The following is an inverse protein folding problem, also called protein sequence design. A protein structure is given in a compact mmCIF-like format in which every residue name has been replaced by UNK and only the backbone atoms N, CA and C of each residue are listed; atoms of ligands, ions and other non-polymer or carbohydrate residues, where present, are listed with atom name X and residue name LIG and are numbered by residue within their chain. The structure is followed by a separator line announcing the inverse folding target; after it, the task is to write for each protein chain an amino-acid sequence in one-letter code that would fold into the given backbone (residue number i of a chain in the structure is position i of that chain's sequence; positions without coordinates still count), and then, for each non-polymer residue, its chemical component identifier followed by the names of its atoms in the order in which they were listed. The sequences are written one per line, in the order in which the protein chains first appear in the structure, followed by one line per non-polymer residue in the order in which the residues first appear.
data_IF_741398695713
#
_entry.id   IF_741398695713
#
_cell.length_a   1.000
_cell.length_b   1.000
_cell.length_c   1.000
_cell.angle_alpha   90.00
_cell.angle_beta   90.00
_cell.angle_gamma   90.00
#
_symmetry.space_group_name_H-M   'P 1'
#
loop_
_entity.id
_entity.type
_entity.pdbx_description
1 polymer ?
#
# COMPACT_ATOMS: atom_id res chain seq x y z
N UNK A 1 0.06 -5.19 -8.05
CA UNK A 1 0.16 -6.34 -8.67
C UNK A 1 1.71 -6.84 -8.53
N UNK A 2 1.70 -7.81 -8.23
CA UNK A 2 3.25 -8.54 -7.75
C UNK A 2 3.26 -9.33 -9.38
N UNK A 3 4.61 -10.00 -9.27
CA UNK A 3 5.14 -10.46 -10.44
C UNK A 3 3.71 -12.29 -10.44
N UNK A 4 3.35 -12.70 -9.68
CA UNK A 4 2.59 -13.47 -9.50
C UNK A 4 0.96 -13.72 -9.38
N UNK A 5 0.77 -12.18 -9.47
CA UNK A 5 -0.76 -11.59 -9.87
C UNK A 5 -1.16 -10.88 -8.64
N UNK A 6 -2.43 -10.42 -8.51
CA UNK A 6 -3.25 -9.38 -7.71
C UNK A 6 -3.23 -10.14 -6.24
N UNK A 7 -2.73 -9.24 -5.36
CA UNK A 7 -2.85 -9.45 -4.08
C UNK A 7 -3.62 -8.82 -3.05
N UNK A 8 -3.58 -8.16 -3.35
CA UNK A 8 -4.85 -7.19 -2.74
C UNK A 8 -5.43 -6.15 -3.41
N UNK A 9 -6.93 -6.17 -3.58
CA UNK A 9 -7.68 -5.18 -3.89
C UNK A 9 -8.63 -4.35 -3.25
N UNK A 10 -9.03 -3.01 -3.32
CA UNK A 10 -9.97 -2.31 -3.04
C UNK A 10 -11.20 -1.14 -4.17
N UNK A 11 -12.29 -1.68 -4.07
CA UNK A 11 -12.86 -0.99 -5.07
C UNK A 11 -13.85 -0.08 -4.51
N UNK A 12 -13.39 1.61 -4.82
CA UNK A 12 -14.07 3.18 -3.98
C UNK A 12 -14.91 3.39 -5.24
N UNK A 13 -16.58 4.03 -5.10
CA UNK A 13 -17.06 4.93 -6.24
C UNK A 13 -16.67 6.44 -5.68
N UNK A 14 -16.55 6.98 -6.60
CA UNK A 14 -16.01 8.32 -6.55
C UNK A 14 -14.32 8.54 -6.27
N UNK A 15 -13.64 9.79 -5.79
CA UNK A 15 -12.73 10.37 -5.54
C UNK A 15 -12.28 9.11 -4.34
N UNK A 16 -10.94 8.95 -4.62
CA UNK A 16 -9.68 7.97 -3.44
C UNK A 16 -8.61 9.28 -2.85
N UNK A 17 -9.50 9.33 -1.32
CA UNK A 17 -8.50 10.65 -0.82
C UNK A 17 -7.15 9.65 -0.16
N UNK A 18 -6.42 10.59 0.94
CA UNK A 18 -5.10 9.88 1.64
C UNK A 18 -5.26 9.15 2.78
N UNK A 19 -6.83 9.59 3.32
CA UNK A 19 -7.20 8.72 4.65
C UNK A 19 -7.42 7.32 3.92
N UNK A 20 -8.45 7.33 2.97
CA UNK A 20 -9.08 6.21 2.48
C UNK A 20 -7.35 4.88 1.75
N UNK A 21 -6.64 5.86 1.20
CA UNK A 21 -5.58 5.17 0.69
C UNK A 21 -4.60 4.32 1.95
N UNK A 22 -4.55 5.20 3.10
CA UNK A 22 -4.05 4.88 4.25
C UNK A 22 -4.04 3.58 4.70
N UNK A 23 -6.19 3.25 4.76
CA UNK A 23 -6.72 2.11 5.38
C UNK A 23 -6.29 0.95 4.09
N UNK A 24 -6.07 1.11 2.86
CA UNK A 24 -5.97 0.58 1.72
C UNK A 24 -4.47 -0.35 2.09
N UNK A 25 -3.96 0.33 2.61
CA UNK A 25 -2.19 0.12 2.66
C UNK A 25 -2.16 -0.81 3.99
N UNK A 26 -2.94 -0.35 5.07
CA UNK A 26 -3.10 -1.22 6.22
C UNK A 26 -3.63 -2.71 5.66
N UNK A 27 -4.31 -2.86 4.71
CA UNK A 27 -4.44 -3.91 3.88
C UNK A 27 -4.14 -4.78 3.59
N UNK A 28 -3.30 -3.95 2.66
CA UNK A 28 -1.98 -4.25 2.30
C UNK A 28 -0.91 -4.98 2.24
N UNK A 29 -0.31 -4.61 3.67
CA UNK A 29 0.75 -4.93 4.27
C UNK A 29 0.59 -6.31 5.31
N UNK A 30 -0.90 -6.44 4.89
CA UNK A 30 -1.37 -7.71 5.52
C UNK A 30 -0.92 -8.91 4.64
N UNK A 31 -0.85 -8.80 3.13
CA UNK A 31 -0.12 -9.59 2.44
C UNK A 31 1.18 -9.19 1.88
N UNK A 32 1.55 -8.46 2.63
CA UNK A 32 3.22 -8.60 2.15
C UNK A 32 4.37 -9.27 2.95
N UNK A 33 5.32 -9.65 2.46
CA UNK A 33 6.44 -10.25 3.42
C UNK A 33 7.36 -9.06 3.82
N UNK A 34 8.63 -9.60 4.57
CA UNK A 34 9.50 -8.52 5.00
C UNK A 34 10.53 -8.96 4.01
N UNK A 35 11.32 -7.91 3.42
CA UNK A 35 12.30 -8.00 2.64
C UNK A 35 13.58 -8.96 3.20
N UNK A 36 14.34 -10.03 2.29
CA UNK A 36 13.73 -9.77 1.07
C UNK A 36 13.27 -11.03 0.77
N UNK A 37 11.83 -10.94 1.45
CA UNK A 37 11.25 -12.52 0.94
C UNK A 37 9.70 -11.98 -0.65
N UNK A 38 9.11 -12.66 -0.87
CA UNK A 38 8.16 -11.99 -1.90
C UNK A 38 7.58 -10.98 -1.44
N UNK A 39 7.07 -10.27 -2.15
CA UNK A 39 6.24 -9.22 -2.49
C UNK A 39 6.39 -8.30 -1.34
N UNK A 40 7.87 -8.20 -1.00
CA UNK A 40 7.96 -7.20 0.39
C UNK A 40 8.96 -5.74 -0.48
N UNK A 41 8.35 -5.74 -1.37
CA UNK A 41 8.82 -3.64 -1.88
C UNK A 41 7.57 -3.68 -2.57
N UNK A 42 7.21 -1.94 -1.73
CA UNK A 42 5.80 -1.69 -2.06
C UNK A 42 6.67 -0.24 -3.42
N UNK A 43 5.91 -0.32 -4.42
CA UNK A 43 6.41 0.12 -5.62
C UNK A 43 5.16 0.77 -5.89
N UNK A 44 5.10 2.54 -5.70
CA UNK A 44 3.83 3.60 -6.03
C UNK A 44 4.36 4.61 -7.42
N UNK A 45 3.71 5.54 -7.76
CA UNK A 45 3.74 6.52 -8.76
C UNK A 45 3.54 7.41 -7.80
N UNK A 46 4.14 8.68 -7.53
CA UNK A 46 4.69 9.92 -7.15
C UNK A 46 3.52 10.16 -6.85
N UNK A 47 2.24 10.94 -6.23
CA UNK A 47 0.83 10.67 -5.86
C UNK A 47 0.88 11.86 -4.70
N UNK A 48 0.37 13.03 -4.76
CA UNK A 48 0.50 13.65 -3.36
C UNK A 48 0.14 13.06 -2.25
N UNK A 49 -1.23 11.97 -2.63
CA UNK A 49 -1.64 11.46 -1.70
C UNK A 49 -0.82 10.39 -1.00
N UNK A 50 0.07 9.56 -1.78
CA UNK A 50 1.49 8.70 -1.35
C UNK A 50 2.25 9.14 -0.44
N UNK A 51 2.26 10.89 -0.48
CA UNK A 51 3.46 11.69 0.29
C UNK A 51 3.09 11.72 1.64
N UNK A 52 2.39 10.82 2.25
CA UNK A 52 1.97 11.40 3.34
C UNK A 52 2.84 10.83 4.75
N UNK A 53 3.20 10.99 5.97
CA UNK A 53 3.55 11.04 6.98
C UNK A 53 3.16 9.72 7.44
N UNK A 54 2.13 9.44 7.52
CA UNK A 54 1.22 8.38 8.22
C UNK A 54 1.18 7.02 7.23
N UNK A 55 1.82 7.19 5.94
CA UNK A 55 2.15 6.22 5.11
C UNK A 55 3.41 5.61 5.08
N UNK A 56 4.21 6.46 5.54
CA UNK A 56 5.95 6.29 5.67
C UNK A 56 5.60 5.79 7.44
N UNK A 57 5.14 6.00 8.42
CA UNK A 57 5.23 5.70 9.43
C UNK A 57 4.50 4.03 9.52
N UNK A 58 3.66 3.70 8.62
CA UNK A 58 3.04 1.99 8.73
C UNK A 58 3.96 1.77 7.78
N UNK A 59 4.50 2.07 6.82
CA UNK A 59 5.27 1.07 5.63
C UNK A 59 6.83 0.63 6.80
N UNK A 60 7.10 1.73 7.84
CA UNK A 60 8.11 1.85 8.70
C UNK A 60 7.96 0.84 9.99
N UNK A 61 6.68 0.81 10.45
CA UNK A 61 6.33 0.24 11.38
C UNK A 61 5.94 -1.21 11.83
N UNK A 62 5.75 -1.71 10.42
CA UNK A 62 5.13 -3.17 9.60
C UNK A 62 6.48 -3.77 9.55
#
# INVERSE_FOLDING_TARGET
LSIEGTIWLKIVRGSFDAIMFAEFVNGLLKNMNPYPGKNSVLVMDNCCIHQSELIWEMVKAW
#
